data_IF_889255737187
#
_entry.id   IF_889255737187
#
_cell.length_a   1.000
_cell.length_b   1.000
_cell.length_c   1.000
_cell.angle_alpha   90.00
_cell.angle_beta   90.00
_cell.angle_gamma   90.00
#
_symmetry.space_group_name_H-M   'P 1'
#
loop_
_entity.id
_entity.type
_entity.pdbx_description
1 polymer ?
#
# COMPACT_ATOMS: atom_id res chain seq x y z
N UNK A 1 -25.14 19.75 3.81
CA UNK A 1 -25.26 18.35 4.67
C UNK A 1 -25.57 18.46 6.21
N UNK A 2 -24.67 19.00 6.82
CA UNK A 2 -24.76 18.81 8.31
C UNK A 2 -25.58 19.90 8.72
N UNK A 3 -25.39 21.04 8.34
CA UNK A 3 -26.94 21.56 8.74
C UNK A 3 -28.47 21.74 8.66
N UNK A 4 -28.42 20.52 7.96
CA UNK A 4 -29.83 20.05 7.20
C UNK A 4 -29.82 18.86 8.45
N UNK A 5 -29.00 18.20 8.84
CA UNK A 5 -29.07 16.95 9.52
C UNK A 5 -29.45 17.76 11.20
N UNK A 6 -28.39 18.44 11.76
CA UNK A 6 -28.69 19.08 13.20
C UNK A 6 -29.79 19.53 12.88
N UNK A 7 -31.10 20.19 11.94
CA UNK A 7 -32.21 20.45 12.54
C UNK A 7 -33.52 19.67 12.29
N UNK A 8 -33.09 18.03 12.77
CA UNK A 8 -34.01 16.90 13.14
C UNK A 8 -33.47 16.44 14.94
N UNK A 9 -34.57 16.61 15.62
CA UNK A 9 -34.27 16.13 16.87
C UNK A 9 -33.55 14.60 16.80
N UNK A 10 -34.36 13.83 16.09
CA UNK A 10 -34.01 12.66 16.18
C UNK A 10 -32.55 12.04 15.03
N UNK A 11 -32.06 12.90 14.82
CA UNK A 11 -30.51 12.37 14.34
C UNK A 11 -29.10 13.05 14.56
N UNK A 12 -28.90 12.74 15.64
CA UNK A 12 -27.49 12.82 16.05
C UNK A 12 -26.05 12.92 15.32
N UNK A 13 -25.61 13.28 14.82
CA UNK A 13 -24.05 13.41 14.21
C UNK A 13 -23.21 13.32 15.47
N UNK A 14 -22.75 12.48 15.27
CA UNK A 14 -21.24 11.94 15.94
C UNK A 14 -20.07 11.57 15.06
N UNK A 15 -18.73 11.59 15.81
CA UNK A 15 -17.77 10.61 15.50
C UNK A 15 -17.99 9.71 15.73
N UNK A 16 -16.63 8.68 15.09
CA UNK A 16 -16.84 6.88 15.76
C UNK A 16 -16.45 6.77 17.26
N UNK A 17 -15.89 8.20 17.48
CA UNK A 17 -15.25 7.75 19.12
C UNK A 17 -16.26 8.12 19.84
N UNK A 18 -17.04 9.07 19.63
CA UNK A 18 -18.58 9.47 20.60
C UNK A 18 -19.22 8.08 20.65
N UNK A 19 -19.49 7.53 19.10
CA UNK A 19 -20.37 6.22 18.77
C UNK A 19 -19.75 5.41 20.09
N UNK A 20 -18.68 4.97 19.95
CA UNK A 20 -18.15 3.84 20.90
C UNK A 20 -18.25 4.41 22.16
N UNK A 21 -17.82 5.23 22.64
CA UNK A 21 -18.14 6.24 23.89
C UNK A 21 -19.34 5.78 24.99
N UNK A 22 -20.57 5.87 23.65
CA UNK A 22 -22.05 5.63 23.85
C UNK A 22 -22.24 4.56 24.22
N UNK A 23 -21.81 3.66 23.57
CA UNK A 23 -22.38 2.52 23.03
C UNK A 23 -21.26 1.12 23.18
N UNK A 24 -20.17 1.24 23.76
CA UNK A 24 -19.37 0.19 24.05
C UNK A 24 -19.48 -1.10 24.38
N UNK A 25 -20.74 -0.73 25.59
CA UNK A 25 -21.13 -2.13 26.33
C UNK A 25 -22.31 -2.95 25.49
N UNK A 26 -22.60 -2.38 24.43
CA UNK A 26 -23.26 -3.12 23.30
C UNK A 26 -23.37 -3.34 22.36
N UNK A 27 -21.81 -3.50 21.74
CA UNK A 27 -22.04 -3.32 20.28
C UNK A 27 -21.11 -5.15 20.26
N UNK A 28 -21.70 -5.80 19.20
CA UNK A 28 -21.87 -7.27 18.62
C UNK A 28 -20.68 -7.21 18.42
N UNK A 29 -20.01 -8.66 18.36
CA UNK A 29 -18.51 -8.71 17.72
C UNK A 29 -18.75 -9.81 16.54
N UNK A 30 -17.67 -9.34 15.57
CA UNK A 30 -18.12 -10.32 14.53
C UNK A 30 -16.68 -11.44 14.87
N UNK A 31 -17.04 -12.46 15.06
CA UNK A 31 -15.91 -13.56 15.45
C UNK A 31 -15.58 -14.18 14.54
N UNK A 32 -15.99 -13.66 13.09
CA UNK A 32 -15.01 -14.03 11.35
C UNK A 32 -15.11 -13.31 10.80
N UNK A 33 -14.05 -12.72 9.88
CA UNK A 33 -14.28 -11.59 8.85
C UNK A 33 -13.77 -12.29 8.16
N UNK A 34 -14.75 -12.20 7.01
CA UNK A 34 -14.41 -12.41 5.68
C UNK A 34 -13.20 -11.95 5.23
N UNK A 35 -11.94 -11.95 4.33
CA UNK A 35 -10.98 -11.37 3.96
C UNK A 35 -11.81 -10.80 2.76
N UNK A 36 -11.73 -9.78 2.54
CA UNK A 36 -12.39 -8.91 1.49
C UNK A 36 -12.60 -7.61 1.30
N UNK A 37 -12.57 -6.89 0.58
CA UNK A 37 -12.35 -5.14 0.34
C UNK A 37 -13.50 -4.59 0.32
N UNK A 38 -14.36 -3.56 0.53
CA UNK A 38 -15.26 -3.07 -0.21
C UNK A 38 -16.03 -2.81 -1.05
N UNK A 39 -14.53 -2.57 -2.35
CA UNK A 39 -14.55 -2.74 -3.73
C UNK A 39 -14.97 -3.53 -4.27
N UNK A 40 -14.93 -4.71 -4.00
CA UNK A 40 -15.28 -5.89 -4.57
C UNK A 40 -14.71 -7.49 -3.16
N UNK A 41 -15.68 -8.51 -3.33
CA UNK A 41 -15.60 -9.48 -2.37
C UNK A 41 -14.72 -9.99 -2.77
N UNK A 42 -13.48 -9.63 -2.85
CA UNK A 42 -11.99 -10.42 -2.66
C UNK A 42 -10.56 -9.26 -2.69
N UNK A 43 -9.77 -9.81 -3.21
CA UNK A 43 -8.56 -8.83 -3.38
C UNK A 43 -7.92 -8.71 -4.63
N UNK A 44 -8.80 -9.09 -6.01
CA UNK A 44 -8.25 -9.11 -7.39
C UNK A 44 -7.65 -8.14 -7.71
N UNK A 45 -8.44 -6.75 -7.39
CA UNK A 45 -8.16 -5.04 -7.86
C UNK A 45 -6.90 -5.62 -7.41
N UNK A 46 -6.14 -5.75 -6.61
CA UNK A 46 -4.43 -5.98 -6.13
C UNK A 46 -3.39 -6.98 -6.17
N UNK A 47 -4.21 -8.34 -6.35
CA UNK A 47 -3.31 -9.51 -6.65
C UNK A 47 -4.42 -10.62 -7.28
N UNK A 48 -3.74 -11.24 -8.21
CA UNK A 48 -3.88 -12.14 -9.37
C UNK A 48 -3.45 -12.31 -10.42
N UNK A 49 -3.54 -10.84 -11.19
CA UNK A 49 -3.00 -10.64 -12.07
C UNK A 49 -1.75 -10.94 -12.64
N UNK A 50 -0.74 -10.98 -13.93
CA UNK A 50 0.41 -11.07 -13.99
C UNK A 50 1.22 -9.79 -13.51
N UNK A 51 0.66 -8.83 -13.88
CA UNK A 51 1.84 -7.40 -13.29
C UNK A 51 1.12 -6.92 -12.34
N UNK A 52 0.40 -7.17 -11.32
CA UNK A 52 0.26 -7.20 -10.06
C UNK A 52 0.96 -7.94 -9.36
N UNK A 53 1.41 -9.37 -9.53
CA UNK A 53 1.92 -10.16 -8.98
C UNK A 53 3.53 -9.62 -9.40
N UNK A 54 3.35 -9.44 -10.42
CA UNK A 54 5.22 -9.23 -10.51
C UNK A 54 5.38 -7.89 -9.78
N UNK A 55 4.75 -6.92 -9.53
CA UNK A 55 4.76 -5.95 -8.93
C UNK A 55 5.07 -6.48 -7.29
N UNK A 56 4.26 -7.40 -7.06
CA UNK A 56 4.64 -7.43 -5.11
C UNK A 56 5.88 -8.62 -5.63
N UNK A 57 6.52 -9.46 -6.56
CA UNK A 57 7.73 -10.24 -6.67
C UNK A 57 8.51 -9.35 -6.20
N UNK A 58 8.53 -7.93 -7.04
CA UNK A 58 9.79 -6.79 -7.25
C UNK A 58 9.49 -6.41 -5.56
N UNK A 59 8.78 -5.68 -5.34
CA UNK A 59 8.42 -5.52 -3.99
C UNK A 59 8.83 -6.48 -2.65
N UNK A 60 8.76 -7.60 -3.06
CA UNK A 60 9.18 -8.79 -2.14
C UNK A 60 10.50 -8.92 -2.25
N UNK A 61 11.06 -9.08 -3.17
CA UNK A 61 12.50 -8.79 -3.32
C UNK A 61 13.48 -7.88 -2.78
N UNK A 62 12.87 -6.79 -2.74
CA UNK A 62 13.61 -5.41 -1.81
C UNK A 62 13.55 -5.75 -1.09
N UNK A 63 12.65 -5.65 -0.38
CA UNK A 63 12.28 -5.96 0.96
C UNK A 63 13.26 -7.35 1.47
N UNK A 64 13.18 -8.36 0.72
CA UNK A 64 14.69 -9.16 1.18
C UNK A 64 15.84 -8.45 1.48
N UNK A 65 16.07 -7.61 0.37
CA UNK A 65 17.57 -7.44 0.63
C UNK A 65 17.86 -6.41 1.10
N UNK A 66 16.87 -5.58 1.60
CA UNK A 66 16.71 -4.07 2.72
C UNK A 66 16.92 -5.34 4.00
N UNK A 67 16.33 -6.18 4.66
CA UNK A 67 16.52 -6.45 5.69
C UNK A 67 18.08 -7.31 5.79
N UNK A 68 18.61 -8.41 4.77
CA UNK A 68 19.91 -8.77 5.06
C UNK A 68 20.61 -7.31 4.99
N UNK A 69 20.52 -6.27 4.11
CA UNK A 69 21.36 -4.87 4.50
C UNK A 69 21.34 -4.90 5.90
N UNK A 70 20.07 -4.21 6.87
CA UNK A 70 19.85 -3.89 7.71
C UNK A 70 20.02 -5.05 8.65
N UNK A 71 20.29 -6.57 8.83
CA UNK A 71 20.82 -7.64 9.58
C UNK A 71 22.74 -7.21 9.64
N UNK A 72 23.32 -7.14 8.78
CA UNK A 72 24.59 -7.25 8.28
C UNK A 72 25.17 -5.96 8.93
N UNK A 73 24.68 -4.84 10.12
CA UNK A 73 25.17 -4.16 10.84
C UNK A 73 25.91 -3.22 9.98
N UNK A 74 26.41 -3.38 8.45
CA UNK A 74 27.18 -2.47 7.79
C UNK A 74 27.01 -1.09 7.64
N UNK A 75 25.49 -0.90 7.93
CA UNK A 75 24.97 0.25 7.92
C UNK A 75 24.65 1.41 8.71
N UNK A 76 24.29 2.49 8.65
CA UNK A 76 24.08 3.85 9.72
C UNK A 76 22.50 3.56 9.90
N UNK A 77 22.41 3.90 10.94
CA UNK A 77 20.82 4.07 11.19
C UNK A 77 19.97 4.83 10.83
N UNK A 78 20.83 5.72 10.35
CA UNK A 78 19.74 6.99 9.19
C UNK A 78 19.63 6.26 7.56
N UNK A 79 20.54 5.40 7.47
CA UNK A 79 20.23 4.90 6.30
C UNK A 79 19.42 4.11 6.27
N UNK A 80 19.00 3.08 7.11
CA UNK A 80 18.12 2.25 7.20
C UNK A 80 16.98 3.02 7.48
N UNK A 81 16.91 3.94 7.90
CA UNK A 81 15.54 4.50 8.31
C UNK A 81 15.32 5.44 6.84
N UNK A 82 16.06 5.68 6.26
CA UNK A 82 15.79 6.02 4.58
C UNK A 82 15.55 5.53 4.05
N UNK A 83 16.40 4.22 3.56
CA UNK A 83 15.70 3.20 2.98
C UNK A 83 14.03 2.74 3.50
N UNK A 84 14.06 2.36 4.39
CA UNK A 84 12.71 1.76 5.11
C UNK A 84 11.86 2.91 4.56
N UNK A 85 11.75 3.88 4.45
CA UNK A 85 10.35 5.28 4.12
C UNK A 85 10.44 5.15 2.57
N UNK A 86 11.21 4.54 1.67
CA UNK A 86 10.65 4.07 0.11
C UNK A 86 10.55 2.75 0.39
N UNK A 87 10.48 1.70 1.43
CA UNK A 87 9.42 0.75 1.30
C UNK A 87 7.78 0.93 1.69
N UNK A 88 8.29 1.99 2.49
CA UNK A 88 6.41 2.21 3.19
C UNK A 88 6.21 2.98 2.12
N UNK A 89 6.78 3.89 1.07
CA UNK A 89 5.69 4.05 0.18
C UNK A 89 5.70 3.79 -0.92
N UNK A 90 6.57 2.55 -1.07
CA UNK A 90 6.62 1.54 -2.31
C UNK A 90 4.92 0.50 -1.99
N UNK A 91 4.98 0.55 -0.50
CA UNK A 91 4.13 -0.19 0.13
C UNK A 91 2.66 0.02 -0.59
N UNK A 92 2.47 1.26 -0.93
CA UNK A 92 1.20 2.00 -1.11
C UNK A 92 -0.01 1.46 -2.11
N UNK A 93 -1.06 0.61 -1.69
CA UNK A 93 -2.03 0.38 -2.37
C UNK A 93 -2.10 0.76 -3.82
N UNK A 94 -1.85 1.95 -3.66
CA UNK A 94 -2.30 2.76 -4.90
C UNK A 94 -1.68 2.35 -6.13
N UNK A 95 -0.39 1.67 -6.05
CA UNK A 95 1.08 1.33 -7.16
C UNK A 95 -0.13 0.33 -7.58
N UNK A 96 -0.59 -1.48 -6.58
CA UNK A 96 -1.20 -1.97 -7.43
C UNK A 96 -2.51 -2.10 -7.79
N UNK A 97 -3.47 -1.18 -7.36
CA UNK A 97 -4.57 -0.83 -7.99
C UNK A 97 -4.51 0.02 -9.97
N UNK A 98 -3.28 0.32 -10.19
CA UNK A 98 -3.29 0.68 -11.21
C UNK A 98 -2.28 -0.82 -12.14
N UNK A 99 -1.85 -1.79 -11.40
CA UNK A 99 -1.69 -2.77 -12.32
C UNK A 99 -2.49 -3.76 -12.70
N UNK A 100 -2.25 -4.41 -13.92
CA UNK A 100 -3.42 -5.24 -14.66
C UNK A 100 -4.99 -4.63 -15.60
N UNK A 101 -4.95 -5.22 -15.98
CA UNK A 101 -6.28 -4.93 -16.87
C UNK A 101 -7.64 -4.46 -16.49
N UNK A 102 -7.93 -4.53 -15.16
CA UNK A 102 -9.23 -3.78 -14.49
C UNK A 102 -9.37 -2.37 -14.76
N UNK A 103 -8.10 -1.70 -14.31
CA UNK A 103 -8.06 -0.55 -14.04
C UNK A 103 -7.26 0.53 -15.29
N UNK A 104 -7.27 1.52 -15.49
CA UNK A 104 -6.70 2.66 -16.32
C UNK A 104 -6.63 3.69 -15.67
N UNK A 105 -5.05 4.10 -15.60
CA UNK A 105 -4.58 5.24 -14.93
C UNK A 105 -5.07 6.55 -15.94
N UNK A 106 -4.54 6.13 -17.08
CA UNK A 106 -4.38 7.30 -18.32
C UNK A 106 -3.14 7.19 -18.53
N UNK A 107 -1.94 7.21 -17.73
CA UNK A 107 -0.70 7.69 -17.29
C UNK A 107 -0.02 6.41 -16.86
N UNK A 108 -0.23 4.87 -17.02
CA UNK A 108 0.28 3.96 -16.36
C UNK A 108 1.69 3.51 -16.49
N UNK A 109 2.47 4.28 -17.46
CA UNK A 109 3.69 4.59 -17.57
C UNK A 109 4.55 5.09 -16.59
N UNK A 110 3.80 6.15 -15.75
CA UNK A 110 4.10 7.15 -15.39
C UNK A 110 3.88 6.18 -13.53
N UNK A 111 3.40 5.81 -13.61
CA UNK A 111 2.64 4.55 -12.32
C UNK A 111 3.71 3.97 -12.26
N UNK A 112 4.49 3.05 -13.21
CA UNK A 112 5.02 1.66 -13.14
C UNK A 112 6.35 2.11 -12.58
N UNK A 113 7.14 3.51 -13.75
CA UNK A 113 8.17 4.11 -13.24
C UNK A 113 8.52 4.55 -12.05
N UNK A 114 7.42 5.40 -11.17
CA UNK A 114 7.15 5.88 -10.05
C UNK A 114 7.60 4.82 -9.05
N UNK A 115 6.93 3.32 -8.84
CA UNK A 115 7.00 2.35 -7.94
C UNK A 115 8.46 1.92 -8.43
N UNK A 116 8.99 1.64 -9.23
CA UNK A 116 10.29 1.24 -9.62
C UNK A 116 11.51 2.31 -9.04
N UNK A 117 11.33 3.29 -9.26
CA UNK A 117 11.96 4.34 -8.60
C UNK A 117 12.25 4.09 -7.02
N UNK A 118 11.00 4.24 -6.18
CA UNK A 118 10.55 4.23 -5.00
C UNK A 118 11.66 2.22 -4.48
N UNK A 119 11.52 1.28 -5.42
CA UNK A 119 12.34 0.18 -5.22
C UNK A 119 13.48 0.53 -5.27
N UNK A 120 13.83 1.17 -6.37
CA UNK A 120 15.30 1.61 -6.68
C UNK A 120 16.04 2.49 -5.63
N UNK A 121 15.17 3.44 -5.05
CA UNK A 121 15.80 4.36 -3.90
C UNK A 121 15.92 3.65 -2.52
N UNK A 122 15.43 2.36 -2.38
CA UNK A 122 15.88 1.37 -1.52
C UNK A 122 17.48 1.31 -1.41
N UNK A 123 18.01 0.66 -2.78
CA UNK A 123 19.15 0.32 -3.09
C UNK A 123 20.06 1.49 -2.79
N UNK A 124 20.00 2.75 -3.81
CA UNK A 124 20.63 3.95 -3.64
C UNK A 124 20.63 4.72 -2.11
N UNK A 125 19.92 4.51 -1.12
CA UNK A 125 19.89 4.98 0.45
C UNK A 125 21.41 3.59 1.15
N UNK A 126 21.38 2.54 0.74
CA UNK A 126 21.70 1.52 0.78
C UNK A 126 23.49 1.11 0.19
N UNK A 127 23.72 2.36 -0.58
CA UNK A 127 24.74 2.19 -1.82
C UNK A 127 25.38 0.79 -2.26
N UNK A 128 23.64 0.11 -2.24
CA UNK A 128 23.65 -1.15 -3.16
C UNK A 128 23.70 -0.82 -4.57
N UNK A 129 24.05 -2.22 -5.09
CA UNK A 129 23.32 -2.29 -6.96
C UNK A 129 21.98 -2.03 -7.30
N UNK A 130 21.84 -1.61 -7.76
CA UNK A 130 19.87 -1.57 -8.08
C UNK A 130 20.41 -2.96 -9.09
N UNK A 131 18.84 -3.96 -8.64
CA UNK A 131 18.79 -5.10 -9.54
C UNK A 131 18.34 -4.52 -11.08
N UNK A 132 18.72 -5.47 -12.14
CA UNK A 132 18.83 -5.11 -13.40
C UNK A 132 16.97 -4.91 -13.62
N UNK A 133 16.17 -6.06 -12.70
CA UNK A 133 14.90 -6.26 -13.38
C UNK A 133 14.00 -4.75 -13.06
N UNK A 134 14.20 -3.97 -11.92
CA UNK A 134 13.81 -2.47 -11.79
C UNK A 134 13.75 -1.97 -13.09
N UNK A 135 14.81 -1.57 -13.72
CA UNK A 135 15.20 -1.07 -15.11
C UNK A 135 14.30 -1.38 -16.34
N UNK A 136 13.07 -2.97 -15.98
CA UNK A 136 12.22 -3.06 -16.66
C UNK A 136 10.43 -2.58 -16.74
N UNK A 137 9.88 -1.95 -17.18
CA UNK A 137 8.46 -1.98 -17.37
C UNK A 137 8.16 -3.17 -16.67
N UNK A 138 6.80 -3.04 -15.67
CA UNK A 138 5.90 -4.17 -15.21
C UNK A 138 4.84 -4.52 -16.17
N UNK A 139 4.35 -2.95 -16.88
CA UNK A 139 3.19 -3.10 -17.38
C UNK A 139 3.47 -3.07 -18.89
N UNK A 140 2.86 -3.53 -19.59
CA UNK A 140 3.02 -3.61 -21.31
C UNK A 140 2.12 -2.52 -21.63
N UNK A 141 3.01 -1.48 -22.42
CA UNK A 141 2.43 -0.30 -22.92
C UNK A 141 2.13 -0.48 -24.17
#
# INVERSE_FOLDING_TARGET
MYDVLTKYDWIQTVTPSEYLAMHQDNLGTIDNLYPASWFQPNYATWIGEADENLAWDYLYSVRIDFENAKNSKNYTIEEIESAFEYILLAEGSDWFWWYGDDQDSSVDEYFDKAFRTLLSNVYIELNLEIPAFLNKPINKY
#
